data_IF_283228915425
#
_entry.id   IF_283228915425
#
_cell.length_a   1.000
_cell.length_b   1.000
_cell.length_c   1.000
_cell.angle_alpha   90.00
_cell.angle_beta   90.00
_cell.angle_gamma   90.00
#
_symmetry.space_group_name_H-M   'P 1'
#
loop_
_entity.id
_entity.type
_entity.pdbx_description
1 polymer ?
#
# COMPACT_ATOMS: atom_id res chain seq x y z
N UNK A 1 26.91 22.75 -1.73
CA UNK A 1 26.97 22.24 -0.06
C UNK A 1 27.69 20.73 -0.56
N UNK A 2 28.47 19.69 0.03
CA UNK A 2 28.87 18.35 -0.25
C UNK A 2 27.80 17.72 0.28
N UNK A 3 27.45 18.18 1.84
CA UNK A 3 26.32 16.83 2.36
C UNK A 3 25.38 16.42 1.52
N UNK A 4 24.52 17.63 0.51
CA UNK A 4 23.52 17.02 -0.38
C UNK A 4 23.60 15.89 -0.93
N UNK A 5 24.82 15.75 -1.11
CA UNK A 5 25.36 14.50 -2.44
C UNK A 5 25.38 13.02 -1.67
N UNK A 6 25.47 12.95 0.01
CA UNK A 6 25.92 11.68 0.17
C UNK A 6 25.02 11.67 1.63
N UNK A 7 23.71 12.57 1.85
CA UNK A 7 22.76 12.01 2.89
C UNK A 7 21.67 11.50 1.76
N UNK A 8 20.95 10.54 1.96
CA UNK A 8 19.34 9.90 1.46
C UNK A 8 18.61 10.81 1.89
N UNK A 9 17.77 11.10 0.82
CA UNK A 9 16.49 12.79 1.17
C UNK A 9 15.93 12.39 2.69
N UNK A 10 15.59 12.90 3.32
CA UNK A 10 15.30 13.20 3.91
C UNK A 10 13.68 12.59 4.39
N UNK A 11 12.82 11.50 5.16
CA UNK A 11 11.26 11.52 4.76
C UNK A 11 10.84 12.23 5.68
N UNK A 12 10.14 13.09 5.81
CA UNK A 12 9.14 13.76 7.04
C UNK A 12 8.50 12.54 7.91
N UNK A 13 8.16 12.95 8.91
CA UNK A 13 6.98 11.95 9.87
C UNK A 13 5.64 12.03 9.09
N UNK A 14 4.77 10.74 9.05
CA UNK A 14 3.79 10.89 8.93
C UNK A 14 3.14 11.82 9.08
N UNK A 15 2.27 12.26 7.77
CA UNK A 15 0.80 13.28 8.07
C UNK A 15 -0.07 12.55 7.21
N UNK A 16 -1.59 12.66 7.99
CA UNK A 16 -2.71 12.70 6.43
C UNK A 16 -2.13 13.62 5.41
N UNK A 17 -2.23 14.89 5.20
CA UNK A 17 -1.30 16.01 4.57
C UNK A 17 -0.23 15.28 3.47
N UNK A 18 0.29 14.47 3.99
CA UNK A 18 2.23 14.39 3.51
C UNK A 18 1.89 12.17 2.75
N UNK A 19 0.70 11.89 3.49
CA UNK A 19 0.43 10.65 2.63
C UNK A 19 1.22 10.28 1.69
N UNK A 20 1.30 9.27 1.00
CA UNK A 20 1.30 8.82 -0.54
C UNK A 20 0.11 8.20 -1.08
N UNK A 21 -0.31 9.20 -2.20
CA UNK A 21 -1.30 9.08 -2.63
C UNK A 21 -1.68 8.26 -4.26
N UNK A 22 -0.52 8.26 -4.37
CA UNK A 22 -0.34 8.05 -6.12
C UNK A 22 -1.26 6.47 -6.54
N UNK A 23 -1.77 6.86 -7.58
CA UNK A 23 -2.79 6.18 -7.98
C UNK A 23 -2.21 5.04 -9.04
N UNK A 24 -1.20 4.81 -9.51
CA UNK A 24 -1.01 3.99 -9.79
C UNK A 24 0.70 4.26 -9.99
N UNK A 25 1.37 2.60 -9.43
CA UNK A 25 2.52 2.56 -9.41
C UNK A 25 3.21 0.84 -9.73
N UNK A 26 3.88 1.04 -10.68
CA UNK A 26 4.63 -0.62 -11.50
C UNK A 26 4.95 -1.31 -9.88
N UNK A 27 4.90 -2.53 -9.59
CA UNK A 27 5.79 -3.53 -8.71
C UNK A 27 6.85 -2.60 -8.34
N UNK A 28 7.41 -2.59 -6.95
CA UNK A 28 8.59 -1.92 -6.01
C UNK A 28 8.44 -0.28 -6.32
N UNK A 29 7.21 0.30 -6.36
CA UNK A 29 6.95 1.68 -6.13
C UNK A 29 7.56 2.63 -7.41
N UNK A 30 7.06 1.67 -8.56
CA UNK A 30 8.60 2.82 -9.56
C UNK A 30 7.01 3.52 -10.30
N UNK A 31 7.46 5.11 -10.30
CA UNK A 31 6.33 5.31 -10.82
C UNK A 31 6.09 5.64 -12.21
N UNK A 32 4.92 5.83 -12.96
CA UNK A 32 5.07 5.96 -14.35
C UNK A 32 5.31 7.57 -14.30
N UNK A 33 6.36 7.15 -15.30
CA UNK A 33 6.48 8.93 -16.32
C UNK A 33 5.61 9.07 -17.30
N UNK A 34 4.59 9.87 -17.01
CA UNK A 34 3.96 10.58 -18.29
C UNK A 34 4.45 10.76 -20.23
N UNK A 35 5.69 10.73 -19.82
CA UNK A 35 6.52 11.34 -20.68
C UNK A 35 6.87 10.18 -21.98
N UNK A 36 5.94 8.99 -21.89
CA UNK A 36 5.62 8.22 -23.44
C UNK A 36 4.64 8.07 -23.41
N UNK A 37 3.63 9.20 -23.90
CA UNK A 37 2.18 9.16 -24.21
C UNK A 37 2.06 7.86 -24.90
N UNK A 38 1.54 6.86 -24.82
CA UNK A 38 0.73 6.18 -25.74
C UNK A 38 -0.52 4.75 -25.34
N UNK A 39 -0.17 4.49 -23.68
CA UNK A 39 -0.91 3.86 -22.97
C UNK A 39 -2.07 4.23 -22.39
N UNK A 40 -3.26 3.41 -23.05
CA UNK A 40 -4.84 3.83 -22.35
C UNK A 40 -5.14 3.46 -21.26
N UNK A 41 -5.87 4.12 -20.45
CA UNK A 41 -5.86 3.40 -19.08
C UNK A 41 -6.03 1.95 -18.63
N UNK A 42 -6.74 1.56 -19.62
CA UNK A 42 -6.77 -0.19 -19.66
C UNK A 42 -5.32 -0.61 -19.30
N UNK A 43 -4.38 0.11 -20.50
CA UNK A 43 -2.71 -0.60 -20.24
C UNK A 43 -2.32 -0.51 -19.03
N UNK A 44 -2.68 1.14 -18.46
CA UNK A 44 -2.43 1.40 -17.04
C UNK A 44 -2.47 0.82 -15.80
N UNK A 45 -4.00 0.32 -16.21
CA UNK A 45 -4.48 -1.04 -15.03
C UNK A 45 -4.12 -2.39 -15.16
N UNK A 46 -3.42 -2.38 -16.35
CA UNK A 46 -3.05 -3.97 -16.79
C UNK A 46 -1.44 -4.09 -16.00
N UNK A 47 -0.97 -2.75 -15.94
CA UNK A 47 0.21 -2.74 -16.15
C UNK A 47 0.74 -2.89 -13.96
N UNK A 48 -0.46 -1.97 -13.59
CA UNK A 48 0.14 -1.60 -12.07
C UNK A 48 -0.95 -2.78 -11.03
N UNK A 49 -0.64 -3.21 -10.54
CA UNK A 49 -1.08 -4.35 -9.67
C UNK A 49 -2.12 -3.68 -8.80
N UNK A 50 -3.50 -4.47 -7.82
CA UNK A 50 -3.88 -3.65 -6.88
C UNK A 50 -3.52 -3.20 -6.09
N UNK A 51 -1.96 -3.99 -5.07
CA UNK A 51 -1.16 -3.96 -4.22
C UNK A 51 -0.05 -2.49 -4.20
N UNK A 52 -0.50 -2.14 -5.80
CA UNK A 52 0.32 -0.46 -5.96
C UNK A 52 -0.56 0.80 -6.09
N UNK A 53 -1.63 0.76 -5.72
CA UNK A 53 -2.64 1.32 -6.11
C UNK A 53 -3.24 2.17 -4.78
N UNK A 54 -3.36 3.45 -4.70
CA UNK A 54 -3.65 3.63 -3.65
C UNK A 54 -5.43 3.78 -3.21
N UNK A 55 -6.11 3.16 -2.54
CA UNK A 55 -7.37 3.33 -2.39
C UNK A 55 -7.75 4.37 -1.02
N UNK A 56 -8.76 4.99 -1.05
CA UNK A 56 -9.34 5.55 -0.01
C UNK A 56 -10.00 5.04 0.79
N UNK A 57 -10.15 5.56 2.12
CA UNK A 57 -11.01 5.12 3.35
C UNK A 57 -12.74 4.13 2.96
N UNK A 58 -13.10 5.38 2.34
CA UNK A 58 -14.07 5.29 1.62
C UNK A 58 -14.28 4.04 0.93
N UNK A 59 -13.00 3.77 -0.19
CA UNK A 59 -13.36 2.68 -0.72
C UNK A 59 -13.45 1.75 -0.22
N UNK A 60 -12.29 1.49 0.71
CA UNK A 60 -12.42 0.17 2.03
C UNK A 60 -13.40 0.09 3.04
N UNK A 61 -13.87 0.95 2.83
CA UNK A 61 -14.82 1.01 4.08
C UNK A 61 -14.35 0.94 5.34
N UNK A 62 -12.93 1.62 5.69
CA UNK A 62 -12.20 1.52 6.63
C UNK A 62 -12.36 2.98 7.07
N UNK A 63 -12.20 3.28 8.50
CA UNK A 63 -12.38 4.27 9.28
C UNK A 63 -11.27 4.99 10.09
N UNK A 64 -10.40 6.36 9.58
CA UNK A 64 -9.29 6.49 10.46
C UNK A 64 -8.87 5.92 11.65
N UNK A 65 -7.74 5.53 11.81
CA UNK A 65 -7.11 3.97 13.19
C UNK A 65 -6.61 5.96 13.57
N UNK A 66 -6.77 6.37 14.94
CA UNK A 66 -6.66 6.75 15.75
C UNK A 66 -5.68 6.07 16.91
N UNK A 67 -4.13 6.72 17.16
CA UNK A 67 -3.06 6.37 18.16
C UNK A 67 -3.20 7.46 18.94
N UNK A 68 -2.28 7.54 19.88
CA UNK A 68 -2.09 8.70 20.86
C UNK A 68 -1.45 9.54 20.63
N UNK A 69 -0.81 9.60 19.44
CA UNK A 69 0.30 10.11 18.64
C UNK A 69 0.24 10.76 17.61
N UNK A 70 -0.52 9.57 16.48
CA UNK A 70 -0.56 9.75 14.97
C UNK A 70 -2.25 9.02 14.64
N UNK A 71 -2.76 9.78 13.78
CA UNK A 71 -3.80 9.22 12.75
C UNK A 71 -3.85 9.26 11.60
N UNK A 72 -4.33 7.62 11.51
CA UNK A 72 -3.96 7.24 10.21
C UNK A 72 -5.21 6.97 9.34
N UNK A 73 -5.46 7.54 7.75
CA UNK A 73 -6.52 8.13 7.33
C UNK A 73 -7.53 7.35 6.94
N UNK A 74 -7.01 5.80 7.06
CA UNK A 74 -7.77 4.68 7.01
C UNK A 74 -7.52 3.72 5.47
N UNK A 75 -7.02 5.40 4.43
CA UNK A 75 -6.76 4.83 3.23
C UNK A 75 -5.52 3.77 3.42
N UNK A 76 -4.85 3.54 2.01
CA UNK A 76 -3.82 2.94 1.59
C UNK A 76 -3.38 2.59 0.47
N UNK A 77 -2.58 1.18 0.40
CA UNK A 77 -1.70 0.52 -0.56
C UNK A 77 -2.03 -0.84 0.23
N UNK A 78 -3.37 -2.05 -0.39
CA UNK A 78 -3.80 -2.96 -0.13
C UNK A 78 -3.53 -4.22 -0.82
N UNK A 79 -3.13 -4.89 -0.08
CA UNK A 79 -2.96 -6.65 -0.73
C UNK A 79 -4.05 -7.34 -0.07
N UNK A 80 -4.87 -8.33 -0.84
CA UNK A 80 -5.98 -9.04 -0.51
C UNK A 80 -4.83 -10.21 -0.59
N UNK A 81 -4.94 -11.05 0.34
CA UNK A 81 -4.12 -12.22 0.54
C UNK A 81 -5.37 -13.86 0.04
N UNK A 82 -6.47 -13.25 0.37
CA UNK A 82 -7.45 -14.59 -0.22
C UNK A 82 -7.40 -15.40 0.81
N UNK A 83 -8.69 -16.58 0.80
CA UNK A 83 -8.54 -17.41 1.84
C UNK A 83 -7.98 -18.56 2.12
N UNK A 84 -6.81 -18.85 1.26
CA UNK A 84 -6.33 -20.14 1.95
C UNK A 84 -4.79 -19.83 1.72
N UNK A 85 -4.20 -20.26 2.78
CA UNK A 85 -2.52 -20.19 2.66
C UNK A 85 -1.83 -20.30 1.56
N UNK A 86 -2.03 -21.03 0.77
CA UNK A 86 -1.47 -20.96 -0.64
C UNK A 86 -1.51 -19.81 -1.53
N UNK A 87 -2.41 -19.28 -1.61
CA UNK A 87 -2.81 -18.15 -2.46
C UNK A 87 -2.11 -17.10 -1.50
N UNK A 88 -2.47 -16.82 0.02
CA UNK A 88 -1.48 -15.83 0.39
C UNK A 88 -0.24 -16.38 0.63
N UNK A 89 0.72 -16.95 0.50
CA UNK A 89 2.19 -17.26 0.72
C UNK A 89 2.72 -16.79 -0.63
N UNK A 90 1.56 -17.00 -1.59
CA UNK A 90 2.24 -16.52 -3.02
C UNK A 90 2.43 -15.38 -3.45
N UNK A 91 0.91 -14.44 -2.54
CA UNK A 91 1.17 -12.93 -2.93
C UNK A 91 2.40 -12.46 -1.67
N UNK A 92 2.31 -13.14 -0.45
CA UNK A 92 3.50 -12.22 0.12
C UNK A 92 4.53 -12.72 -0.46
N UNK A 93 5.00 -13.44 -0.96
CA UNK A 93 6.07 -14.01 -1.55
C UNK A 93 6.80 -12.70 -2.82
N UNK A 94 5.09 -12.58 -3.61
CA UNK A 94 5.79 -11.42 -4.51
C UNK A 94 5.74 -10.31 -4.04
N UNK A 95 4.70 -9.60 -2.97
CA UNK A 95 4.95 -8.57 -1.99
C UNK A 95 6.60 -8.11 -1.17
N UNK A 96 7.05 -9.27 -1.34
CA UNK A 96 8.63 -9.31 -0.67
C UNK A 96 9.76 -8.78 -1.55
N UNK A 97 9.54 -9.89 -2.92
CA UNK A 97 10.33 -9.95 -3.89
C UNK A 97 9.94 -8.29 -4.58
N UNK A 98 9.31 -7.41 -4.02
CA UNK A 98 9.31 -6.30 -5.21
C UNK A 98 9.20 -5.21 -4.03
N UNK A 99 9.71 -5.62 -2.21
CA UNK A 99 9.96 -4.52 -1.61
C UNK A 99 8.65 -3.82 -0.96
N UNK A 100 7.62 -4.11 -1.25
CA UNK A 100 6.10 -3.48 -0.86
C UNK A 100 6.43 -3.04 0.08
N UNK A 101 6.74 -3.22 1.12
CA UNK A 101 7.38 -2.53 2.58
C UNK A 101 8.82 -1.99 2.17
N UNK A 102 8.88 -1.08 2.45
CA UNK A 102 10.23 0.23 2.37
C UNK A 102 10.53 0.68 2.94
N UNK A 103 11.27 1.91 2.85
CA UNK A 103 12.32 2.64 4.23
C UNK A 103 10.72 4.13 4.23
N UNK A 104 9.58 3.62 3.11
CA UNK A 104 9.24 4.99 3.22
C UNK A 104 7.39 4.84 4.09
N UNK A 105 7.20 3.04 3.99
CA UNK A 105 6.13 2.81 5.14
C UNK A 105 6.08 2.84 6.02
N UNK A 106 4.79 4.10 6.56
CA UNK A 106 5.07 4.86 7.87
C UNK A 106 3.91 3.55 8.67
N UNK A 107 3.50 2.46 7.94
CA UNK A 107 2.72 1.88 9.23
C UNK A 107 2.19 0.64 8.18
N UNK A 108 1.95 -0.16 8.52
CA UNK A 108 1.60 -2.06 8.77
C UNK A 108 -0.20 -2.44 9.19
N UNK A 109 -1.20 -2.40 8.38
CA UNK A 109 -2.42 -2.78 8.80
C UNK A 109 -2.53 -4.30 8.30
N UNK A 110 -2.68 -5.38 9.52
CA UNK A 110 -3.00 -6.64 8.86
C UNK A 110 -4.32 -7.25 9.48
N UNK A 111 -5.29 -7.08 9.15
CA UNK A 111 -6.87 -7.83 9.19
C UNK A 111 -7.21 -8.76 8.83
N UNK A 112 -7.60 -9.67 9.53
CA UNK A 112 -8.33 -10.39 9.58
C UNK A 112 -9.62 -10.95 10.41
N UNK A 113 -10.63 -11.79 10.08
CA UNK A 113 -11.97 -12.13 11.21
C UNK A 113 -12.31 -13.56 10.75
N UNK A 114 -12.20 -14.12 12.49
CA UNK A 114 -12.28 -15.42 12.59
C UNK A 114 -14.02 -15.80 12.63
N UNK A 115 -14.56 -16.77 12.41
CA UNK A 115 -15.75 -16.53 12.40
C UNK A 115 -15.18 -18.57 13.48
N UNK A 116 -16.43 -18.56 14.47
CA UNK A 116 -15.90 -20.18 15.10
C UNK A 116 -17.89 -20.33 15.12
N UNK A 117 -17.79 -21.25 14.03
CA UNK A 117 -19.42 -21.85 13.87
C UNK A 117 -20.36 -22.93 15.27
N UNK A 118 -18.98 -22.96 16.01
CA UNK A 118 -19.64 -23.93 17.55
C UNK A 118 -20.27 -23.04 18.22
N UNK A 119 -19.71 -21.52 18.59
CA UNK A 119 -20.08 -20.77 19.23
C UNK A 119 -20.89 -19.55 18.45
N UNK A 120 -20.84 -19.28 17.23
CA UNK A 120 -21.57 -18.44 16.44
C UNK A 120 -20.96 -16.80 16.54
N UNK A 121 -19.55 -17.19 17.06
CA UNK A 121 -19.10 -16.05 17.42
C UNK A 121 -17.93 -15.23 16.46
N UNK A 122 -17.62 -14.25 16.19
CA UNK A 122 -16.51 -13.55 15.57
C UNK A 122 -15.24 -12.97 16.25
#
# INVERSE_FOLDING_TARGET
>A
PLLSRTLPGCLPDYSISSEDRSPYSLPGWIPILNNSSNHTKQEISHMCPIPWRYQTGDKLQSMELFTSEISYSGGGFVADLGYDSKTASRIINTLKEFNWIDRKTAGILVEFALFDPSSSLF
#
